data_IF_135393462996
#
_entry.id   IF_135393462996
#
_cell.length_a   1.000
_cell.length_b   1.000
_cell.length_c   1.000
_cell.angle_alpha   90.00
_cell.angle_beta   90.00
_cell.angle_gamma   90.00
#
_symmetry.space_group_name_H-M   'P 1'
#
loop_
_entity.id
_entity.type
_entity.pdbx_description
1 polymer ?
#
# COMPACT_ATOMS: atom_id res chain seq x y z
N UNK A 1 -1.88 -14.31 5.78
CA UNK A 1 -1.77 -14.05 6.95
C UNK A 1 -3.02 -14.22 7.71
N UNK A 2 -2.66 -14.30 9.25
CA UNK A 2 -3.50 -14.88 10.27
C UNK A 2 -3.44 -13.73 11.24
N UNK A 3 -4.66 -13.17 11.62
CA UNK A 3 -4.23 -11.90 12.39
C UNK A 3 -4.86 -12.91 13.54
N UNK A 4 -4.38 -12.62 14.98
CA UNK A 4 -4.63 -13.54 15.90
C UNK A 4 -4.94 -11.92 17.20
N UNK A 5 -6.01 -12.02 17.37
CA UNK A 5 -6.56 -10.62 18.04
C UNK A 5 -6.38 -10.88 19.67
N UNK A 6 -6.10 -12.18 20.08
CA UNK A 6 -6.04 -12.35 21.44
C UNK A 6 -4.60 -12.76 21.61
N UNK A 7 -4.15 -11.28 22.78
CA UNK A 7 -2.60 -11.56 23.12
C UNK A 7 -2.97 -12.31 24.47
N UNK A 8 -2.23 -13.30 24.58
CA UNK A 8 -1.90 -13.92 25.78
C UNK A 8 -0.85 -13.72 26.89
N UNK A 9 -0.91 -13.38 27.68
CA UNK A 9 -0.01 -12.64 28.61
C UNK A 9 1.10 -13.64 28.77
N UNK A 10 2.44 -13.22 29.25
CA UNK A 10 3.57 -13.85 29.72
C UNK A 10 3.17 -14.78 30.67
N UNK A 11 2.65 -14.62 31.52
CA UNK A 11 2.37 -15.39 33.34
C UNK A 11 1.49 -16.89 32.80
N UNK A 12 0.19 -16.64 31.50
CA UNK A 12 -0.51 -17.39 30.77
C UNK A 12 0.24 -18.33 29.83
N UNK A 13 1.05 -18.01 29.05
CA UNK A 13 1.85 -18.66 28.45
C UNK A 13 2.36 -20.02 28.80
N UNK A 14 1.85 -20.91 27.64
CA UNK A 14 2.25 -22.26 28.17
C UNK A 14 3.52 -22.67 26.89
N UNK A 15 4.82 -22.28 27.50
CA UNK A 15 5.84 -22.89 26.72
C UNK A 15 6.60 -24.13 26.40
N UNK A 16 5.74 -24.34 26.51
CA UNK A 16 5.41 -26.85 26.50
C UNK A 16 4.40 -26.98 25.51
N UNK A 17 3.65 -25.72 25.14
CA UNK A 17 2.12 -26.49 24.53
C UNK A 17 2.73 -27.14 23.09
N UNK A 18 3.34 -26.93 22.51
CA UNK A 18 3.73 -27.70 21.43
C UNK A 18 4.13 -28.97 21.44
N UNK A 19 5.14 -29.38 22.83
CA UNK A 19 5.16 -30.56 22.80
C UNK A 19 3.92 -31.30 23.57
N UNK A 20 2.93 -30.61 24.21
CA UNK A 20 1.83 -31.52 25.07
C UNK A 20 0.89 -31.73 23.64
N UNK A 21 1.03 -31.04 22.87
CA UNK A 21 -0.12 -31.17 21.60
C UNK A 21 0.47 -32.29 20.98
N UNK A 22 1.72 -32.10 20.48
CA UNK A 22 2.57 -33.44 19.85
C UNK A 22 2.07 -34.65 20.47
N UNK A 23 2.34 -34.81 22.06
CA UNK A 23 2.68 -36.11 22.58
C UNK A 23 1.35 -36.71 22.63
N UNK A 24 0.39 -36.24 23.19
CA UNK A 24 -1.17 -36.54 23.05
C UNK A 24 -1.93 -36.23 21.86
N UNK A 25 -2.13 -35.64 20.92
CA UNK A 25 -3.08 -35.38 19.85
C UNK A 25 -2.37 -35.17 18.32
N UNK A 26 -1.84 -35.73 18.51
CA UNK A 26 -0.89 -36.34 17.46
C UNK A 26 -1.92 -36.53 16.04
N UNK A 27 -3.02 -37.76 16.61
CA UNK A 27 -3.15 -38.32 15.83
C UNK A 27 -4.40 -37.56 15.53
N UNK A 28 -5.28 -36.96 16.05
CA UNK A 28 -6.40 -35.89 15.72
C UNK A 28 -6.18 -34.79 14.67
N UNK A 29 -4.58 -34.57 15.10
CA UNK A 29 -4.10 -33.06 14.29
C UNK A 29 -4.10 -33.78 12.58
N UNK A 30 -3.44 -35.29 12.61
CA UNK A 30 -3.37 -35.71 11.46
C UNK A 30 -4.40 -36.03 10.59
N UNK A 31 -5.69 -35.98 11.43
CA UNK A 31 -6.94 -36.51 10.71
C UNK A 31 -7.43 -35.04 10.05
N UNK A 32 -7.56 -33.57 11.28
CA UNK A 32 -7.53 -32.70 10.40
C UNK A 32 -6.74 -31.94 9.41
N UNK A 33 -5.63 -32.40 9.06
CA UNK A 33 -4.91 -32.18 8.13
C UNK A 33 -4.98 -32.46 7.09
N UNK A 34 -5.56 -34.25 7.12
CA UNK A 34 -6.55 -35.04 5.91
C UNK A 34 -7.63 -34.57 6.06
N UNK A 35 -8.47 -34.03 6.31
CA UNK A 35 -9.57 -33.45 6.25
C UNK A 35 -9.49 -32.24 5.24
N UNK A 36 -8.58 -30.99 5.55
CA UNK A 36 -7.73 -29.96 4.94
C UNK A 36 -7.65 -30.74 3.60
N UNK A 37 -6.55 -31.26 3.32
CA UNK A 37 -6.07 -31.80 2.37
C UNK A 37 -7.31 -32.70 1.25
N UNK A 38 -8.12 -33.40 1.73
CA UNK A 38 -9.12 -33.95 0.95
C UNK A 38 -9.99 -32.27 0.07
N UNK A 39 -10.13 -31.22 1.15
CA UNK A 39 -11.26 -30.12 1.06
C UNK A 39 -9.93 -29.76 -0.69
N UNK A 40 -8.91 -29.28 -0.20
CA UNK A 40 -8.03 -28.22 -1.30
C UNK A 40 -8.14 -29.72 -2.54
N UNK A 41 -8.43 -30.97 -2.83
CA UNK A 41 -7.92 -31.69 -3.67
C UNK A 41 -9.52 -31.42 -4.74
N UNK A 42 -10.23 -31.21 -4.08
CA UNK A 42 -11.90 -31.04 -4.53
C UNK A 42 -12.03 -30.05 -5.14
N UNK A 43 -11.21 -28.78 -4.13
CA UNK A 43 -11.54 -27.00 -4.43
C UNK A 43 -10.37 -27.07 -6.01
N UNK A 44 -9.03 -27.84 -5.78
CA UNK A 44 -8.14 -27.39 -6.63
C UNK A 44 -7.35 -26.17 -6.59
N UNK A 45 -7.55 -25.10 -5.29
CA UNK A 45 -7.45 -24.04 -4.75
C UNK A 45 -7.43 -23.82 -3.55
N UNK A 46 -6.72 -22.89 -3.05
CA UNK A 46 -6.53 -22.89 -1.69
C UNK A 46 -8.10 -22.16 -1.43
N UNK A 47 -8.75 -21.77 -0.32
CA UNK A 47 -9.97 -21.46 0.23
C UNK A 47 -9.32 -19.73 0.46
N UNK A 48 -10.03 -18.51 -0.66
CA UNK A 48 -9.59 -17.06 -0.51
C UNK A 48 -10.60 -16.84 0.59
N UNK A 49 -9.61 -15.84 1.81
CA UNK A 49 -10.33 -15.31 2.94
C UNK A 49 -10.42 -13.91 2.28
N UNK A 50 -11.74 -12.83 2.58
CA UNK A 50 -11.61 -12.25 2.20
C UNK A 50 -10.84 -10.75 3.20
N UNK A 51 -11.36 -11.07 4.25
CA UNK A 51 -10.21 -10.46 5.56
C UNK A 51 -8.86 -10.69 5.12
N UNK A 52 -8.19 -11.75 4.90
CA UNK A 52 -6.67 -12.13 4.39
C UNK A 52 -6.51 -11.22 4.08
N UNK A 53 -7.43 -11.30 2.40
CA UNK A 53 -7.06 -10.02 1.31
C UNK A 53 -7.28 -8.75 1.73
N UNK A 54 -8.24 -8.06 2.46
CA UNK A 54 -8.08 -6.71 2.99
C UNK A 54 -6.93 -6.51 3.99
N UNK A 55 -6.62 -7.16 4.87
CA UNK A 55 -5.27 -7.25 5.67
C UNK A 55 -3.55 -6.89 4.48
N UNK A 56 -3.86 -8.17 3.52
CA UNK A 56 -2.56 -7.92 2.58
C UNK A 56 -2.35 -6.73 2.12
N UNK A 57 -4.08 -6.14 1.32
CA UNK A 57 -3.93 -4.80 0.78
C UNK A 57 -3.65 -3.70 1.61
N UNK A 58 -4.03 -3.63 2.89
CA UNK A 58 -3.42 -2.67 4.16
C UNK A 58 -1.83 -3.20 4.52
N UNK A 59 -1.43 -3.80 4.44
CA UNK A 59 0.08 -4.12 4.62
C UNK A 59 0.90 -3.35 3.29
N UNK A 60 0.22 -3.71 2.14
CA UNK A 60 1.32 -3.65 1.08
C UNK A 60 0.83 -1.78 1.00
N UNK A 61 -0.57 -1.54 0.85
CA UNK A 61 -0.90 -0.34 0.70
C UNK A 61 0.26 0.76 2.48
N UNK A 62 0.66 0.53 3.21
CA UNK A 62 1.21 0.59 4.75
C UNK A 62 2.99 0.59 4.18
N UNK A 63 3.12 -0.51 3.34
CA UNK A 63 4.80 -0.30 3.07
C UNK A 63 5.18 0.63 1.60
N UNK A 64 4.06 0.95 0.95
CA UNK A 64 4.51 1.50 -0.04
C UNK A 64 4.03 3.68 -0.13
N UNK A 65 5.01 3.91 0.33
CA UNK A 65 5.17 5.27 0.83
C UNK A 65 4.75 6.32 -0.50
N UNK A 66 4.77 5.52 -1.40
CA UNK A 66 4.56 6.33 -2.79
C UNK A 66 3.40 6.50 -2.65
N UNK A 67 1.94 5.27 -2.68
CA UNK A 67 1.07 5.26 -2.52
C UNK A 67 0.49 6.22 -1.50
N UNK A 68 1.04 5.89 -0.48
CA UNK A 68 0.94 6.57 0.59
C UNK A 68 0.90 8.48 0.18
N UNK A 69 2.02 8.81 -0.25
CA UNK A 69 2.23 10.23 -0.54
C UNK A 69 0.87 10.79 -1.59
N UNK A 70 0.50 9.74 -2.79
CA UNK A 70 -0.08 10.25 -3.89
C UNK A 70 -1.80 10.57 -3.31
N UNK A 71 -2.41 9.68 -2.07
CA UNK A 71 -3.36 9.44 -1.39
C UNK A 71 -2.86 10.82 -0.30
N UNK A 72 -2.36 10.72 0.21
CA UNK A 72 -2.02 12.04 1.45
C UNK A 72 -2.19 13.71 0.70
N UNK A 73 -1.30 13.79 -0.44
CA UNK A 73 -1.88 14.64 -1.17
C UNK A 73 -3.09 15.03 -2.34
N UNK A 74 -3.94 13.81 -2.42
CA UNK A 74 -4.75 13.77 -3.08
C UNK A 74 -4.37 13.89 -4.74
N UNK A 75 -3.36 13.33 -4.82
CA UNK A 75 -3.14 13.30 -6.50
C UNK A 75 -4.14 12.25 -7.19
N UNK A 76 -4.47 12.98 -8.69
CA UNK A 76 -5.35 11.89 -9.64
C UNK A 76 -4.18 11.74 -10.63
N UNK A 77 -4.41 11.05 -11.80
CA UNK A 77 -3.76 10.99 -12.82
C UNK A 77 -4.89 11.97 -13.60
N UNK A 78 -3.97 12.45 -14.35
CA UNK A 78 -4.27 13.60 -15.43
C UNK A 78 -4.04 13.10 -17.01
N UNK A 79 -4.59 14.17 -17.56
CA UNK A 79 -4.15 13.60 -19.57
C UNK A 79 -4.15 15.32 -19.88
N UNK A 80 -4.73 15.86 -19.54
CA UNK A 80 -4.42 17.50 -19.52
C UNK A 80 -2.85 18.06 -19.89
N UNK A 81 -2.57 18.77 -20.82
CA UNK A 81 -0.87 19.57 -20.49
C UNK A 81 -1.28 20.70 -20.17
N UNK A 82 -2.53 21.17 -18.98
CA UNK A 82 -2.12 21.92 -17.82
C UNK A 82 -1.80 21.32 -16.36
N UNK A 83 -1.82 20.32 -16.60
CA UNK A 83 -1.57 19.27 -15.64
C UNK A 83 0.00 18.63 -15.31
N UNK A 84 0.57 18.99 -16.24
CA UNK A 84 2.41 19.08 -16.76
C UNK A 84 2.93 19.58 -15.47
N UNK A 85 3.83 18.60 -15.12
CA UNK A 85 4.65 18.57 -13.71
C UNK A 85 6.15 18.28 -14.04
N UNK A 86 6.72 18.34 -13.93
CA UNK A 86 8.31 18.02 -13.87
C UNK A 86 8.71 17.00 -12.67
N UNK A 87 8.96 15.97 -13.64
CA UNK A 87 9.49 14.69 -12.32
C UNK A 87 10.03 15.01 -11.67
N UNK A 88 11.01 15.66 -11.71
CA UNK A 88 12.30 16.08 -10.62
C UNK A 88 11.67 16.78 -8.97
N UNK A 89 10.74 17.81 -9.63
CA UNK A 89 10.20 18.41 -8.63
C UNK A 89 8.81 17.77 -7.87
N UNK A 90 7.98 16.66 -8.93
CA UNK A 90 7.19 15.69 -7.94
C UNK A 90 8.16 14.82 -7.16
N UNK A 91 8.76 14.34 -7.51
CA UNK A 91 10.09 13.80 -6.74
C UNK A 91 10.56 14.43 -5.30
N UNK A 92 10.85 15.99 -5.65
CA UNK A 92 11.21 16.35 -4.70
C UNK A 92 10.71 16.78 -3.49
N UNK A 93 8.98 16.83 -4.04
CA UNK A 93 7.98 16.76 -2.85
C UNK A 93 7.50 15.52 -2.41
N UNK A 94 8.12 14.17 -3.17
CA UNK A 94 7.83 13.47 -2.88
C UNK A 94 8.81 12.97 -1.31
N UNK A 95 10.23 13.19 -1.64
CA UNK A 95 11.31 13.31 -0.27
C UNK A 95 10.67 13.83 0.56
N UNK A 96 10.44 15.10 0.29
CA UNK A 96 9.97 16.60 1.60
C UNK A 96 8.70 15.78 2.24
N UNK A 97 7.82 14.80 1.63
CA UNK A 97 6.62 13.71 2.32
C UNK A 97 7.29 12.97 3.17
N UNK A 98 8.19 12.22 2.66
CA UNK A 98 9.30 11.10 3.56
C UNK A 98 10.17 11.57 4.15
N UNK A 99 10.63 12.09 4.01
CA UNK A 99 10.95 13.58 5.37
C UNK A 99 10.05 13.95 7.03
N UNK A 100 9.12 14.47 6.28
CA UNK A 100 8.08 14.65 7.52
C UNK A 100 7.42 13.59 8.26
N UNK A 101 6.94 12.35 7.51
CA UNK A 101 6.54 11.39 7.78
C UNK A 101 7.89 10.04 8.57
N UNK A 102 8.70 10.33 8.07
CA UNK A 102 9.90 9.62 8.63
C UNK A 102 9.93 8.23 7.92
N UNK A 103 9.83 8.33 6.47
CA UNK A 103 9.56 7.26 5.62
C UNK A 103 10.94 7.06 5.00
N UNK A 104 11.31 6.20 4.37
CA UNK A 104 12.31 5.79 3.31
C UNK A 104 12.25 6.15 2.24
N UNK A 105 12.60 7.27 1.90
CA UNK A 105 12.01 7.45 0.32
C UNK A 105 12.57 6.53 -0.99
N UNK A 106 11.99 5.60 -1.49
CA UNK A 106 12.64 4.56 -2.18
C UNK A 106 13.44 5.23 -3.43
N UNK A 107 14.17 4.44 -4.07
CA UNK A 107 15.25 4.75 -5.41
C UNK A 107 14.51 5.50 -6.47
N UNK A 108 14.81 6.19 -7.70
CA UNK A 108 14.30 7.00 -8.65
C UNK A 108 14.29 5.96 -9.48
N UNK A 109 14.65 4.99 -10.08
CA UNK A 109 13.96 3.89 -10.41
C UNK A 109 12.71 3.22 -10.16
N UNK A 110 12.53 2.84 -8.91
CA UNK A 110 11.74 2.25 -8.06
C UNK A 110 10.46 3.14 -8.19
N UNK A 111 10.69 4.56 -7.89
CA UNK A 111 9.85 5.65 -7.98
C UNK A 111 8.58 5.90 -9.36
N UNK A 112 9.47 6.39 -10.22
CA UNK A 112 9.21 5.91 -11.15
C UNK A 112 8.41 4.73 -11.93
N UNK A 113 8.78 3.50 -11.07
CA UNK A 113 7.91 2.13 -11.81
C UNK A 113 6.45 2.10 -10.76
N UNK A 114 6.69 2.90 -9.87
CA UNK A 114 5.24 2.61 -9.02
C UNK A 114 4.51 4.40 -9.10
N UNK A 115 5.19 4.83 -9.51
CA UNK A 115 4.02 5.72 -9.93
C UNK A 115 3.27 5.78 -11.57
N UNK A 116 3.63 4.83 -12.05
CA UNK A 116 3.10 3.87 -13.64
C UNK A 116 2.23 3.00 -13.39
N UNK A 117 2.62 2.42 -12.18
CA UNK A 117 1.56 1.06 -11.25
C UNK A 117 0.30 1.91 -11.32
N UNK A 118 0.38 3.02 -10.42
CA UNK A 118 -0.77 3.91 -10.03
C UNK A 118 -1.51 4.53 -11.29
N UNK A 119 -1.20 4.21 -12.08
CA UNK A 119 -1.76 4.78 -13.97
C UNK A 119 -0.97 6.33 -14.05
N UNK A 120 -0.21 7.11 -13.47
CA UNK A 120 -0.27 8.19 -13.76
C UNK A 120 1.25 8.08 -14.66
N UNK A 121 0.99 8.87 -16.25
CA UNK A 121 1.40 8.91 -17.32
C UNK A 121 2.90 9.46 -16.94
N UNK A 122 4.12 8.98 -17.93
CA UNK A 122 5.02 9.82 -17.88
C UNK A 122 5.63 9.90 -18.90
N UNK A 123 6.06 11.01 -19.23
CA UNK A 123 6.45 11.59 -20.82
C UNK A 123 8.26 11.85 -20.42
N UNK A 124 8.45 11.94 -21.77
CA UNK A 124 9.96 12.07 -22.54
C UNK A 124 9.45 13.70 -22.81
N UNK A 125 9.95 14.84 -22.49
CA UNK A 125 10.16 15.99 -23.24
C UNK A 125 11.26 16.35 -24.03
N UNK A 126 11.23 17.53 -24.40
CA UNK A 126 12.74 18.24 -24.91
C UNK A 126 13.84 18.45 -23.80
N UNK A 127 15.05 18.10 -24.36
CA UNK A 127 16.09 18.76 -23.65
C UNK A 127 16.17 17.53 -22.51
N UNK A 128 16.13 16.08 -22.55
CA UNK A 128 16.19 15.14 -21.45
C UNK A 128 15.60 15.04 -20.01
N UNK A 129 14.54 15.70 -20.18
CA UNK A 129 13.45 16.16 -19.03
C UNK A 129 11.89 15.02 -19.00
N UNK A 130 12.01 14.22 -18.03
CA UNK A 130 10.70 14.09 -17.88
C UNK A 130 9.74 14.63 -17.28
N UNK A 131 8.61 14.51 -17.93
CA UNK A 131 7.46 14.84 -16.91
C UNK A 131 6.34 13.99 -16.72
N UNK A 132 5.46 13.85 -15.42
CA UNK A 132 4.30 13.52 -15.09
C UNK A 132 2.86 14.61 -15.11
N UNK A 133 2.00 13.66 -15.32
CA UNK A 133 0.98 14.59 -15.92
C UNK A 133 -0.39 14.07 -14.39
N UNK A 134 -0.58 15.32 -13.60
CA UNK A 134 -1.08 15.48 -12.46
C UNK A 134 -1.63 16.17 -11.86
N UNK A 135 -3.29 15.97 -11.28
CA UNK A 135 -4.13 17.48 -10.47
C UNK A 135 -3.94 16.68 -9.28
N UNK A 136 -4.16 17.97 -8.28
CA UNK A 136 -4.44 17.60 -7.50
C UNK A 136 -5.99 18.10 -6.90
N UNK A 137 -6.71 17.44 -6.20
CA UNK A 137 -8.13 17.74 -5.82
C UNK A 137 -7.90 18.53 -4.78
N UNK A 138 -6.58 19.21 -4.08
CA UNK A 138 -7.35 20.02 -3.30
C UNK A 138 -8.29 20.97 -2.93
N UNK A 139 -9.63 21.03 -2.99
CA UNK A 139 -10.65 22.13 -3.05
C UNK A 139 -9.90 23.18 -1.97
N UNK A 140 -9.14 23.31 -1.57
CA UNK A 140 -8.27 24.59 -1.28
C UNK A 140 -7.67 25.46 -1.72
N UNK A 141 -7.13 25.27 -2.85
CA UNK A 141 -6.91 25.95 -3.99
C UNK A 141 -7.67 26.92 -4.38
N UNK A 142 -9.10 26.77 -4.68
CA UNK A 142 -10.23 27.08 -5.73
C UNK A 142 -10.34 28.26 -4.16
N UNK A 143 -10.66 27.65 -3.23
CA UNK A 143 -11.17 29.44 -2.70
C UNK A 143 -9.91 30.14 -2.20
N UNK A 144 -8.68 30.20 -2.37
CA UNK A 144 -7.95 31.47 -2.32
C UNK A 144 -7.70 32.12 -3.54
N UNK A 145 -8.30 31.19 -4.42
CA UNK A 145 -7.92 31.73 -5.94
C UNK A 145 -9.50 32.72 -6.35
N UNK A 146 -10.09 32.58 -5.46
CA UNK A 146 -11.96 32.89 -5.90
C UNK A 146 -12.18 34.33 -4.67
N UNK A 147 -11.12 33.90 -3.51
CA UNK A 147 -11.33 34.82 -2.44
C UNK A 147 -10.09 36.30 -3.23
N UNK A 148 -9.31 36.31 -4.01
CA UNK A 148 -8.44 37.10 -4.65
C UNK A 148 -9.10 38.10 -6.25
N UNK A 149 -9.97 37.50 -6.56
CA UNK A 149 -11.20 37.58 -7.93
C UNK A 149 -12.43 38.52 -7.35
N UNK A 150 -12.96 38.77 -5.94
CA UNK A 150 -14.17 39.31 -5.60
C UNK A 150 -13.63 40.75 -5.14
N UNK A 151 -12.34 41.02 -5.12
CA UNK A 151 -11.83 41.83 -4.58
C UNK A 151 -10.98 43.18 -5.27
N UNK A 152 -11.85 43.65 -6.41
CA UNK A 152 -11.30 44.82 -7.55
C UNK A 152 -12.46 45.08 -7.80
#
# INVERSE_FOLDING_TARGET
ILNFEVIIPDEKQDKHLAKKIISKELSGIFNWVLEGLGRLLKQQQFTESPKAKELLEEMRFESDSVAQFIEAKKYVPSVSDNDRVLLKDFREEYNAYCCIKKLIPVRRKEFSTRIKSLKFEIEKGGGGNNYIFVKSNNIAKQFVENSLSDGL
#
